data_IF_785558942166
#
_entry.id   IF_785558942166
#
_cell.length_a   1.000
_cell.length_b   1.000
_cell.length_c   1.000
_cell.angle_alpha   90.00
_cell.angle_beta   90.00
_cell.angle_gamma   90.00
#
_symmetry.space_group_name_H-M   'P 1'
#
loop_
_entity.id
_entity.type
_entity.pdbx_description
1 polymer ?
#
# COMPACT_ATOMS: atom_id res chain seq x y z
N UNK A 1 -7.92 15.80 -2.07
CA UNK A 1 -7.22 14.96 -1.75
C UNK A 1 -7.77 14.03 -2.89
N UNK A 2 -6.81 13.70 -3.17
CA UNK A 2 -6.91 12.52 -4.01
C UNK A 2 -6.59 10.74 -3.69
N UNK A 3 -8.08 10.04 -3.87
CA UNK A 3 -7.58 8.37 -3.83
C UNK A 3 -7.32 7.62 -4.63
N UNK A 4 -6.16 7.20 -4.60
CA UNK A 4 -5.45 6.02 -5.45
C UNK A 4 -6.73 4.00 -5.31
N UNK A 5 -6.41 3.87 -5.74
CA UNK A 5 -7.25 2.07 -5.64
C UNK A 5 -5.90 1.16 -5.08
N UNK A 6 -5.96 0.21 -4.57
CA UNK A 6 -5.27 -0.82 -3.91
C UNK A 6 -4.25 -1.26 -5.10
N UNK A 7 -3.13 -1.28 -4.93
CA UNK A 7 -2.01 -1.76 -5.67
C UNK A 7 -1.71 -0.74 -7.40
N UNK A 8 -1.50 0.61 -7.08
CA UNK A 8 -1.46 1.90 -7.78
C UNK A 8 -0.33 1.57 -8.79
N UNK A 9 1.00 1.32 -8.33
CA UNK A 9 2.54 1.34 -8.72
C UNK A 9 2.40 -0.07 -9.75
N UNK A 10 1.42 -1.02 -9.75
CA UNK A 10 1.52 -2.27 -10.83
C UNK A 10 0.25 -3.25 -10.65
N UNK A 11 -0.15 -4.49 -11.50
CA UNK A 11 -0.57 -5.09 -11.03
C UNK A 11 0.11 -6.32 -11.64
N UNK A 12 0.69 -7.24 -11.30
CA UNK A 12 1.25 -8.32 -11.38
C UNK A 12 1.10 -9.64 -10.71
N UNK A 13 1.57 -10.92 -11.49
CA UNK A 13 2.18 -12.33 -10.74
C UNK A 13 3.14 -11.99 -9.46
N UNK A 14 2.73 -12.52 -8.49
CA UNK A 14 3.68 -12.62 -7.35
C UNK A 14 5.00 -13.28 -7.68
N UNK A 15 5.60 -12.56 -8.31
CA UNK A 15 6.86 -13.40 -9.05
C UNK A 15 7.98 -12.66 -8.67
N UNK A 16 9.24 -12.73 -9.28
CA UNK A 16 10.68 -12.45 -8.90
C UNK A 16 10.48 -10.85 -9.26
N UNK A 17 9.47 -10.57 -10.45
CA UNK A 17 9.36 -9.23 -10.68
C UNK A 17 8.98 -8.64 -10.41
N UNK A 18 7.95 -8.91 -9.32
CA UNK A 18 7.17 -8.14 -8.35
C UNK A 18 8.38 -7.45 -6.99
N UNK A 19 8.99 -8.68 -7.06
CA UNK A 19 10.26 -8.05 -6.02
C UNK A 19 11.29 -6.90 -6.16
N UNK A 20 11.79 -6.82 -7.24
CA UNK A 20 12.03 -6.16 -8.32
C UNK A 20 11.54 -4.86 -8.62
N UNK A 21 10.30 -4.64 -8.87
CA UNK A 21 9.57 -3.57 -9.16
C UNK A 21 8.87 -2.68 -7.58
N UNK A 22 9.01 -3.71 -6.31
CA UNK A 22 8.68 -3.22 -5.43
C UNK A 22 10.43 -1.98 -4.65
N UNK A 23 9.77 -1.12 -3.61
CA UNK A 23 10.41 -0.43 -3.13
C UNK A 23 10.49 0.09 -1.77
N UNK A 24 11.14 0.23 -0.95
CA UNK A 24 10.43 0.85 0.31
C UNK A 24 9.72 2.17 0.36
N UNK A 25 9.27 2.52 1.22
CA UNK A 25 8.50 3.85 1.35
C UNK A 25 9.60 4.93 1.71
N UNK A 26 10.75 4.60 2.57
CA UNK A 26 11.69 5.46 2.73
C UNK A 26 12.84 4.92 2.56
N UNK A 27 13.61 5.11 1.67
CA UNK A 27 13.67 6.23 0.74
C UNK A 27 12.49 5.85 -0.02
N UNK A 28 11.37 6.65 -0.70
CA UNK A 28 10.50 6.40 -1.22
C UNK A 28 11.20 6.00 -2.83
N UNK A 29 10.85 4.52 -3.45
CA UNK A 29 11.20 4.13 -5.08
C UNK A 29 10.46 5.08 -5.74
N UNK A 30 10.98 5.30 -7.13
CA UNK A 30 10.81 5.99 -8.13
C UNK A 30 8.76 6.38 -8.38
N UNK A 31 8.04 5.50 -8.25
CA UNK A 31 6.17 5.35 -8.17
C UNK A 31 6.20 6.10 -7.18
N UNK A 32 6.37 5.96 -5.79
CA UNK A 32 6.33 7.11 -4.78
C UNK A 32 6.69 8.53 -4.63
N UNK A 33 8.05 8.23 -5.23
CA UNK A 33 8.08 9.24 -5.19
C UNK A 33 7.85 10.74 -5.73
N UNK A 34 7.79 10.24 -7.35
CA UNK A 34 6.65 10.87 -8.14
C UNK A 34 5.39 11.59 -7.54
N UNK A 35 4.46 10.41 -6.87
CA UNK A 35 3.48 10.87 -6.26
C UNK A 35 3.73 12.00 -4.93
N UNK A 36 4.69 11.62 -4.56
CA UNK A 36 5.47 13.09 -3.78
C UNK A 36 5.46 14.17 -4.53
N UNK A 37 6.51 14.33 -5.28
CA UNK A 37 6.38 15.42 -6.26
C UNK A 37 5.55 16.16 -6.99
N UNK A 38 4.51 15.13 -7.05
CA UNK A 38 2.92 15.57 -7.70
C UNK A 38 2.34 16.24 -7.00
N UNK A 39 2.10 15.55 -5.77
CA UNK A 39 1.38 16.01 -4.59
C UNK A 39 1.76 17.39 -4.03
N UNK A 40 3.21 18.06 -3.78
CA UNK A 40 3.67 18.89 -3.88
C UNK A 40 3.43 20.17 -4.77
N UNK A 41 3.58 19.89 -6.03
CA UNK A 41 3.48 20.58 -7.29
C UNK A 41 1.99 21.18 -7.35
N UNK A 42 0.96 20.58 -7.19
CA UNK A 42 -0.28 20.62 -7.28
C UNK A 42 -1.44 20.71 -5.78
N UNK A 43 -0.29 20.90 -4.84
CA UNK A 43 -0.72 21.59 -3.87
C UNK A 43 -1.98 20.46 -3.16
N UNK A 44 -1.78 19.30 -3.49
CA UNK A 44 -3.21 18.27 -3.31
C UNK A 44 -2.77 16.79 -2.07
N UNK A 45 -3.55 16.65 -1.25
CA UNK A 45 -2.95 15.42 -0.66
C UNK A 45 -3.42 14.39 -1.25
N UNK A 46 -2.69 13.05 -1.39
CA UNK A 46 -2.86 11.38 -1.88
C UNK A 46 -2.83 10.84 -1.06
N UNK A 47 -3.82 9.57 -1.16
CA UNK A 47 -3.90 8.53 -0.64
C UNK A 47 -3.75 6.96 -1.69
N UNK A 48 -2.22 6.22 -1.53
CA UNK A 48 -2.40 6.03 -2.35
C UNK A 48 -1.89 4.58 -1.85
N UNK A 49 -2.51 3.27 -2.56
CA UNK A 49 -2.21 1.95 -1.74
C UNK A 49 -1.18 1.19 -3.45
N UNK A 50 0.40 0.78 -2.69
CA UNK A 50 1.70 0.17 -3.14
C UNK A 50 2.11 -1.25 -2.76
N UNK A 51 2.91 -1.58 -3.26
CA UNK A 51 3.48 -2.72 -2.90
C UNK A 51 4.80 -2.39 -2.47
N UNK A 52 4.96 -2.49 -0.85
CA UNK A 52 6.53 -1.96 -0.16
C UNK A 52 7.13 -3.09 0.12
N UNK A 53 8.22 -3.31 -0.41
CA UNK A 53 9.38 -4.09 0.23
C UNK A 53 9.50 -4.79 1.28
N UNK A 54 9.30 -5.61 1.89
CA UNK A 54 9.39 -6.08 3.42
C UNK A 54 10.92 -6.51 3.43
N UNK A 55 11.36 -6.99 5.02
CA UNK A 55 12.36 -7.01 5.66
C UNK A 55 13.13 -7.72 5.15
N UNK A 56 11.96 -9.29 4.63
CA UNK A 56 12.08 -10.18 3.72
C UNK A 56 12.09 -10.26 2.30
N UNK A 57 13.58 -11.09 1.85
CA UNK A 57 13.84 -10.84 0.60
C UNK A 57 12.88 -11.72 -0.25
N UNK A 58 12.10 -12.04 0.17
CA UNK A 58 10.71 -13.19 -0.51
C UNK A 58 9.21 -12.62 -0.51
N UNK A 59 9.29 -11.44 -0.22
CA UNK A 59 7.73 -11.31 0.90
C UNK A 59 7.52 -9.89 0.72
N UNK A 60 6.94 -9.07 0.09
CA UNK A 60 5.76 -7.64 0.44
C UNK A 60 5.29 -7.32 1.26
N UNK A 61 4.96 -6.17 1.68
CA UNK A 61 3.60 -5.35 2.47
C UNK A 61 2.55 -5.37 1.04
N UNK A 62 1.40 -4.98 0.92
CA UNK A 62 0.35 -4.40 0.79
C UNK A 62 0.09 -2.97 1.70
N UNK A 63 0.60 -2.04 1.12
CA UNK A 63 0.83 -0.52 1.59
C UNK A 63 0.04 0.07 1.37
N UNK A 64 -1.02 1.46 2.60
CA UNK A 64 -1.58 2.29 2.26
C UNK A 64 -0.59 3.53 2.87
N UNK A 65 -0.75 4.25 1.83
CA UNK A 65 0.56 5.47 2.05
C UNK A 65 -0.71 6.90 1.67
N UNK A 66 -0.33 7.62 2.99
CA UNK A 66 -0.83 9.11 2.54
C UNK A 66 0.17 10.29 2.71
N UNK A 67 -0.13 10.63 1.98
CA UNK A 67 1.38 11.61 1.66
C UNK A 67 0.64 13.13 1.17
N UNK A 68 0.80 14.16 2.14
CA UNK A 68 0.47 15.62 2.23
C UNK A 68 0.64 16.35 0.66
N UNK A 69 0.35 17.71 1.10
CA UNK A 69 0.41 18.86 -0.24
C UNK A 69 1.73 19.18 0.06
N UNK A 70 2.71 19.05 0.93
CA UNK A 70 4.29 19.28 1.17
C UNK A 70 5.00 18.06 0.47
N UNK A 71 4.61 17.02 -0.22
CA UNK A 71 4.60 16.24 -1.00
C UNK A 71 5.52 14.90 0.22
N UNK A 72 5.12 14.90 1.49
CA UNK A 72 5.37 13.77 2.43
C UNK A 72 4.71 13.04 3.00
N UNK A 73 5.11 11.81 3.10
CA UNK A 73 4.59 10.50 3.89
C UNK A 73 4.25 10.74 4.87
N UNK A 74 2.70 11.35 5.69
CA UNK A 74 2.31 11.47 6.95
C UNK A 74 1.71 10.68 7.74
N UNK A 75 1.39 8.87 6.96
CA UNK A 75 0.86 8.02 7.65
C UNK A 75 1.25 6.40 7.07
N UNK A 76 1.58 5.65 7.31
CA UNK A 76 1.45 4.14 6.80
C UNK A 76 0.91 3.21 7.25
N UNK A 77 -0.13 2.79 6.61
CA UNK A 77 -0.85 1.36 7.06
C UNK A 77 -0.40 0.20 6.05
N UNK A 78 -0.28 -0.89 6.79
CA UNK A 78 0.15 -2.11 5.94
C UNK A 78 -1.03 -3.09 6.32
N UNK A 79 -1.87 -3.97 5.09
CA UNK A 79 -2.42 -4.59 5.21
C UNK A 79 -2.74 -5.70 6.03
N UNK A 80 -3.49 -5.61 7.31
CA UNK A 80 -3.52 -7.14 8.04
C UNK A 80 -4.47 -8.01 8.04
N UNK A 81 -5.15 -8.22 6.89
CA UNK A 81 -6.38 -9.11 6.98
C UNK A 81 -6.06 -9.44 5.38
N UNK A 82 -4.91 -10.66 5.36
CA UNK A 82 -4.72 -10.58 3.84
C UNK A 82 -5.85 -11.79 3.64
N UNK A 83 -5.57 -11.88 1.81
CA UNK A 83 -7.00 -12.76 1.30
C UNK A 83 -6.08 -13.83 1.00
N UNK A 84 -7.09 -14.93 1.83
CA UNK A 84 -6.31 -16.41 1.44
C UNK A 84 -7.42 -16.86 1.61
N UNK A 85 -7.75 -17.66 0.42
CA UNK A 85 -8.84 -18.76 0.17
C UNK A 85 -8.25 -19.76 -0.50
N UNK A 86 -9.02 -21.08 0.00
CA UNK A 86 -8.36 -22.54 -0.08
C UNK A 86 -9.79 -23.17 0.10
N UNK A 87 -10.20 -23.23 -1.22
CA UNK A 87 -11.58 -24.50 -1.72
C UNK A 87 -11.13 -25.35 -2.49
N UNK A 88 -11.59 -26.23 -1.94
CA UNK A 88 -11.93 -27.80 -2.43
C UNK A 88 -12.06 -27.74 -3.29
N UNK A 89 -11.47 -28.07 -4.30
CA UNK A 89 -11.82 -27.97 -5.57
C UNK A 89 -12.15 -27.30 -6.53
N UNK A 90 -11.62 -25.59 -6.17
CA UNK A 90 -12.11 -24.27 -6.58
C UNK A 90 -10.76 -23.80 -6.45
N UNK A 91 -10.84 -22.26 -6.62
CA UNK A 91 -9.37 -21.82 -6.15
C UNK A 91 -9.03 -21.36 -4.98
N UNK A 92 -7.96 -21.62 -5.53
CA UNK A 92 -6.35 -21.66 -4.21
C UNK A 92 -5.62 -20.25 -4.45
N UNK A 93 -6.28 -19.22 -3.56
CA UNK A 93 -5.86 -17.96 -3.43
C UNK A 93 -5.06 -17.79 -2.43
N UNK A 94 -3.48 -17.27 -2.01
CA UNK A 94 -2.97 -17.51 -1.06
C UNK A 94 -2.22 -15.79 -1.02
N UNK A 95 -2.98 -15.01 -0.43
CA UNK A 95 -1.64 -13.94 -0.61
C UNK A 95 -0.75 -13.87 0.51
N UNK A 96 -1.22 -14.57 1.50
CA UNK A 96 -0.24 -14.78 2.63
C UNK A 96 1.44 -15.36 2.36
N UNK A 97 1.08 -16.25 0.63
CA UNK A 97 2.40 -17.02 0.61
C UNK A 97 3.11 -15.58 0.14
N UNK A 98 3.44 -14.63 -0.62
CA UNK A 98 4.11 -13.54 -0.69
C UNK A 98 3.82 -11.82 -0.37
N UNK A 99 2.79 -11.92 0.24
CA UNK A 99 2.56 -11.11 1.05
C UNK A 99 3.02 -10.99 2.71
N UNK A 100 3.40 -10.28 3.54
CA UNK A 100 3.14 -10.16 5.33
C UNK A 100 2.09 -9.32 5.50
N UNK A 101 1.02 -9.75 6.85
CA UNK A 101 0.43 -8.95 6.99
C UNK A 101 1.49 -7.66 7.94
N UNK A 102 0.47 -6.64 8.06
CA UNK A 102 0.65 -5.64 9.36
C UNK A 102 0.74 -6.14 10.62
N UNK A 103 1.15 -5.27 11.41
CA UNK A 103 1.22 -5.75 12.89
C UNK A 103 0.42 -4.97 13.50
N UNK A 104 -0.26 -3.95 13.19
CA UNK A 104 -1.16 -2.65 14.14
C UNK A 104 -2.08 -1.61 12.93
N UNK A 105 -3.48 -1.57 13.37
CA UNK A 105 -4.15 -0.47 13.03
C UNK A 105 -3.62 0.79 13.18
N UNK A 106 -3.86 1.71 12.69
CA UNK A 106 -3.05 3.22 12.91
C UNK A 106 -4.34 3.86 12.97
N UNK A 107 -3.82 5.01 13.97
CA UNK A 107 -4.91 6.29 14.19
C UNK A 107 -5.25 6.74 13.22
N UNK A 108 -6.73 7.39 13.05
CA UNK A 108 -7.27 8.24 11.45
C UNK A 108 -6.20 9.46 11.62
N UNK A 109 -5.63 9.65 10.12
CA UNK A 109 -5.04 10.67 9.39
C UNK A 109 -5.56 12.45 9.76
N UNK A 110 -5.75 12.95 10.18
CA UNK A 110 -5.68 14.59 9.88
C UNK A 110 -6.05 14.89 8.70
N UNK A 111 -6.79 15.47 7.55
CA UNK A 111 -6.34 15.46 6.56
C UNK A 111 -7.44 16.79 6.56
N UNK A 112 -7.37 17.39 5.00
CA UNK A 112 -8.10 18.60 4.57
C UNK A 112 -9.69 17.96 4.59
N UNK A 113 -9.97 16.65 4.32
CA UNK A 113 -11.51 16.20 4.58
C UNK A 113 -11.65 15.72 5.66
N UNK A 114 -11.18 15.82 7.00
CA UNK A 114 -11.77 15.22 7.96
C UNK A 114 -10.54 13.96 8.04
N UNK A 115 -10.96 13.30 9.56
CA UNK A 115 -10.48 12.45 9.63
C UNK A 115 -10.35 11.16 8.94
N UNK A 116 -9.23 10.69 8.41
CA UNK A 116 -9.38 9.22 7.20
C UNK A 116 -8.86 8.31 7.90
N UNK A 117 -9.42 7.42 8.18
CA UNK A 117 -9.18 6.15 8.93
C UNK A 117 -8.42 5.55 7.30
N UNK A 118 -7.83 4.28 7.89
CA UNK A 118 -6.82 3.58 6.32
C UNK A 118 -7.31 1.66 6.68
N UNK A 119 -7.63 1.42 5.56
CA UNK A 119 -8.37 0.31 5.13
C UNK A 119 -7.59 -0.15 3.92
N UNK A 120 -7.45 -1.39 3.59
CA UNK A 120 -7.10 -2.10 2.07
C UNK A 120 -8.27 -3.16 2.10
N UNK A 121 -9.75 -2.90 1.13
CA UNK A 121 -10.17 -3.98 0.50
C UNK A 121 -10.33 -5.34 1.32
N UNK A 122 -9.81 -6.28 1.41
CA UNK A 122 -10.22 -7.35 2.17
C UNK A 122 -10.53 -6.69 3.86
N UNK A 123 -9.67 -6.02 4.49
CA UNK A 123 -10.01 -5.25 5.76
C UNK A 123 -11.54 -4.50 5.75
N UNK A 124 -12.32 -5.11 5.13
CA UNK A 124 -13.70 -4.93 4.95
C UNK A 124 -14.46 -5.86 5.34
N UNK A 125 -13.78 -7.11 5.96
CA UNK A 125 -14.50 -8.11 5.47
C UNK A 125 -14.25 -8.91 6.75
#
# INVERSE_FOLDING_TARGET
MVFFPEASDFIGNPTEEALELSHPIEPPGPFLAGICSQAKELGVWCSVGIHEKSPFPDRLYNTHVVVNDEGSIVDAYRKIHLFDVDILNGPRLLESKNTLAGDRVVDPVPTPVGKVGLAICYDLR
#
